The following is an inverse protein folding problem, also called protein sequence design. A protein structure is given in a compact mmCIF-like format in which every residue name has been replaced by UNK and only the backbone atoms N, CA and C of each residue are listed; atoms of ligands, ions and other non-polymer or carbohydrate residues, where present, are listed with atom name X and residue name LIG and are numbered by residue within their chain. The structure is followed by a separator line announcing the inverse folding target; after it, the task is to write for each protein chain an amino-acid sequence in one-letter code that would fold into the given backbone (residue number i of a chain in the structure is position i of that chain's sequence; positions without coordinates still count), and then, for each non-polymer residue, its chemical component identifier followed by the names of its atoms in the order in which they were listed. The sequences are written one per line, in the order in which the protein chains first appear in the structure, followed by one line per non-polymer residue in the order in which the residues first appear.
data_IF_776586556078
#
_entry.id   IF_776586556078
#
_cell.length_a   1.000
_cell.length_b   1.000
_cell.length_c   1.000
_cell.angle_alpha   90.00
_cell.angle_beta   90.00
_cell.angle_gamma   90.00
#
_symmetry.space_group_name_H-M   'P 1'
#
loop_
_entity.id
_entity.type
_entity.pdbx_description
1 polymer ?
#
# COMPACT_ATOMS: atom_id res chain seq x y z
N UNK A 1 -5.09 -12.09 -12.22
CA UNK A 1 -5.81 -12.01 -13.12
C UNK A 1 -6.03 -12.38 -14.74
N UNK A 2 -7.23 -12.55 -14.88
CA UNK A 2 -7.33 -12.51 -16.43
C UNK A 2 -6.56 -10.91 -17.22
N UNK A 3 -7.13 -10.28 -16.30
CA UNK A 3 -6.85 -8.89 -17.13
C UNK A 3 -5.51 -8.39 -16.99
N UNK A 4 -4.41 -9.73 -16.57
CA UNK A 4 -2.85 -9.15 -16.10
C UNK A 4 -2.22 -8.72 -15.04
N UNK A 5 -3.25 -8.52 -14.45
CA UNK A 5 -2.99 -7.73 -12.92
C UNK A 5 -2.41 -9.07 -12.18
N UNK A 6 -1.18 -8.94 -11.41
CA UNK A 6 -0.48 -9.32 -10.51
C UNK A 6 0.00 -9.36 -9.07
N UNK A 7 -0.42 -9.62 -8.22
CA UNK A 7 0.41 -9.66 -6.76
C UNK A 7 1.40 -10.57 -6.47
N UNK A 8 2.31 -10.43 -6.20
CA UNK A 8 3.44 -10.88 -5.33
C UNK A 8 3.59 -10.45 -4.48
N UNK A 9 4.18 -11.95 -3.77
CA UNK A 9 3.92 -11.99 -1.95
C UNK A 9 5.23 -12.71 -1.49
N UNK A 10 6.62 -12.27 -0.93
CA UNK A 10 7.01 -13.16 0.08
C UNK A 10 6.57 -13.58 0.74
N UNK A 11 7.13 -14.81 1.09
CA UNK A 11 6.61 -15.85 2.85
C UNK A 11 6.11 -15.31 3.78
N UNK A 12 6.99 -13.99 4.05
CA UNK A 12 6.40 -13.06 5.27
C UNK A 12 5.54 -11.98 5.33
N UNK A 13 5.07 -12.62 3.87
CA UNK A 13 3.48 -11.87 3.84
C UNK A 13 3.52 -10.16 3.12
N UNK A 14 5.39 -9.96 2.90
CA UNK A 14 5.29 -8.60 2.58
C UNK A 14 4.55 -8.50 0.70
N UNK A 15 4.16 -7.28 0.34
CA UNK A 15 4.22 -7.23 -0.93
C UNK A 15 5.30 -7.08 -1.72
N UNK A 16 5.77 -8.09 -2.37
CA UNK A 16 6.65 -8.27 -3.53
C UNK A 16 7.20 -6.76 -4.97
N UNK A 17 5.71 -7.06 -5.00
CA UNK A 17 5.21 -6.36 -6.45
C UNK A 17 4.10 -6.77 -6.96
N UNK A 18 3.65 -5.59 -7.14
CA UNK A 18 2.31 -5.39 -8.38
C UNK A 18 2.50 -4.82 -9.49
N UNK A 19 1.69 -5.51 -10.55
CA UNK A 19 2.63 -5.97 -12.25
C UNK A 19 0.75 -5.73 -12.68
N UNK A 20 0.83 -5.16 -13.89
CA UNK A 20 -0.28 -4.76 -14.74
C UNK A 20 0.60 -4.95 -16.20
N UNK A 21 0.54 -5.77 -16.72
CA UNK A 21 1.51 -6.24 -17.48
C UNK A 21 1.17 -4.68 -18.60
N UNK A 22 2.03 -4.91 -19.40
CA UNK A 22 3.80 -5.28 -19.26
C UNK A 22 4.19 -3.93 -18.28
N UNK A 23 3.17 -3.40 -17.39
CA UNK A 23 3.61 -2.28 -16.19
C UNK A 23 4.24 -2.76 -14.93
N UNK A 24 5.48 -2.20 -14.29
CA UNK A 24 5.58 -2.45 -12.92
C UNK A 24 4.64 -1.24 -12.29
N UNK A 25 3.59 -1.76 -10.90
CA UNK A 25 3.31 -0.85 -10.74
C UNK A 25 4.31 -0.13 -9.74
N UNK A 26 4.55 -1.49 -9.05
CA UNK A 26 5.55 -0.71 -7.48
C UNK A 26 6.68 0.23 -8.17
N UNK A 27 7.79 0.46 -7.08
CA UNK A 27 8.96 1.55 -7.18
C UNK A 27 10.25 0.40 -7.95
N UNK A 28 9.95 -0.50 -7.00
CA UNK A 28 11.09 -1.70 -7.52
C UNK A 28 10.07 -2.83 -6.55
N UNK A 29 10.86 -4.12 -6.67
CA UNK A 29 10.52 -5.33 -6.02
C UNK A 29 11.37 -5.34 -4.76
N UNK A 30 10.28 -5.71 -3.59
CA UNK A 30 11.01 -5.94 -1.94
C UNK A 30 11.79 -6.96 -2.04
N UNK A 31 12.37 -7.23 -1.06
CA UNK A 31 13.40 -8.72 -0.84
C UNK A 31 13.07 -9.02 0.18
N UNK A 32 13.84 -10.20 1.19
CA UNK A 32 13.91 -10.49 2.21
C UNK A 32 14.73 -9.12 3.16
N UNK A 33 15.65 -8.38 2.30
CA UNK A 33 16.60 -7.35 3.25
C UNK A 33 15.88 -5.96 2.74
N UNK A 34 14.54 -5.69 2.13
CA UNK A 34 14.13 -4.27 1.71
C UNK A 34 13.01 -4.70 1.87
N UNK A 35 12.75 -3.00 2.81
CA UNK A 35 11.28 -3.24 3.12
C UNK A 35 10.33 -3.18 1.64
N UNK A 36 9.29 -3.43 2.42
CA UNK A 36 7.68 -3.07 1.17
C UNK A 36 7.93 -1.70 0.72
N UNK A 37 7.48 -1.49 -0.26
CA UNK A 37 6.85 0.43 -0.64
C UNK A 37 5.50 0.04 -0.45
N UNK A 38 5.19 -0.65 -0.16
CA UNK A 38 3.13 -1.10 -0.33
C UNK A 38 3.12 -1.75 1.43
N UNK A 39 2.22 -0.97 1.92
CA UNK A 39 1.66 -1.29 3.33
C UNK A 39 0.22 -0.89 3.98
N UNK A 40 -0.25 -1.70 4.83
CA UNK A 40 -1.48 -1.08 5.68
C UNK A 40 -0.96 -0.84 6.78
N UNK A 41 -1.66 0.05 7.60
CA UNK A 41 -1.45 0.45 8.96
C UNK A 41 -2.43 0.73 9.80
N UNK A 42 -2.38 -0.32 11.09
CA UNK A 42 -3.25 0.45 12.10
C UNK A 42 -3.09 1.62 12.79
N UNK A 43 -3.37 2.89 13.20
CA UNK A 43 -2.90 3.50 14.33
C UNK A 43 -3.84 4.37 14.93
N UNK A 44 -3.36 4.18 16.52
CA UNK A 44 -4.22 4.77 17.53
C UNK A 44 -4.66 6.58 17.19
N UNK A 45 -5.85 6.90 16.97
CA UNK A 45 -5.58 8.47 16.66
C UNK A 45 -5.57 9.07 17.69
N UNK A 46 -5.56 8.72 18.88
CA UNK A 46 -5.08 9.09 20.62
C UNK A 46 -3.96 9.47 20.87
N UNK A 47 -2.79 8.39 20.25
CA UNK A 47 -1.68 8.33 20.33
C UNK A 47 -0.43 7.88 18.86
N UNK A 48 -0.19 8.30 18.53
CA UNK A 48 0.40 8.15 17.38
C UNK A 48 1.14 7.47 17.38
N UNK A 49 2.06 7.38 18.32
CA UNK A 49 3.04 6.28 18.52
C UNK A 49 2.73 4.80 18.71
N UNK A 50 1.57 4.70 18.95
CA UNK A 50 0.89 3.55 18.63
C UNK A 50 -0.04 2.98 17.44
N UNK A 51 1.08 1.86 17.06
CA UNK A 51 0.37 1.69 15.20
C UNK A 51 1.14 0.40 15.58
N UNK A 52 0.67 -0.50 14.32
CA UNK A 52 0.88 -1.71 13.74
C UNK A 52 0.93 -1.83 12.53
N UNK A 53 1.41 -2.18 11.68
CA UNK A 53 1.83 -3.24 10.76
C UNK A 53 0.81 -4.13 10.18
N UNK A 54 -0.16 -4.39 8.99
CA UNK A 54 -1.07 -5.40 8.59
C UNK A 54 -0.34 -6.33 7.96
N UNK A 55 0.72 -6.01 6.90
CA UNK A 55 1.67 -6.80 5.88
C UNK A 55 3.01 -6.85 6.94
N UNK A 56 3.96 -7.94 6.35
CA UNK A 56 5.37 -8.10 6.54
C UNK A 56 5.40 -8.49 7.41
N UNK A 57 6.71 -8.83 7.81
CA UNK A 57 7.62 -9.24 9.16
C UNK A 57 7.21 -8.64 10.46
N UNK A 58 7.00 -7.26 10.34
CA UNK A 58 6.57 -6.58 11.32
C UNK A 58 5.08 -6.18 12.04
N UNK A 59 4.13 -6.95 11.10
CA UNK A 59 3.18 -7.29 11.07
C UNK A 59 2.71 -9.04 12.45
N UNK A 60 1.87 -8.63 13.39
CA UNK A 60 1.26 -9.60 14.15
C UNK A 60 -0.08 -10.60 13.42
N UNK A 61 0.29 -10.74 11.98
CA UNK A 61 -0.61 -11.15 11.02
C UNK A 61 0.18 -12.29 10.77
N UNK A 62 -0.83 -13.75 10.55
CA UNK A 62 -0.80 -14.88 10.03
C UNK A 62 -1.64 -14.51 8.73
N UNK A 63 -1.03 -14.86 7.34
CA UNK A 63 -0.98 -15.03 6.24
C UNK A 63 -1.43 -16.48 5.39
N UNK A 64 -2.82 -16.37 4.59
CA UNK A 64 -3.29 -17.44 3.97
C UNK A 64 -3.32 -16.72 2.72
N UNK A 65 -3.47 -17.21 1.82
CA UNK A 65 -3.95 -17.34 0.73
C UNK A 65 -5.72 -19.21 0.57
N UNK A 66 -6.55 -18.20 0.22
CA UNK A 66 -8.30 -18.81 0.28
C UNK A 66 -8.74 -18.49 -0.88
N UNK A 67 -9.38 -19.56 -2.00
CA UNK A 67 -9.93 -19.12 -3.40
C UNK A 67 -9.24 -17.71 -3.23
N UNK A 68 -8.23 -17.61 -3.77
CA UNK A 68 -7.11 -16.74 -4.61
C UNK A 68 -7.71 -15.15 -4.36
N UNK A 69 -7.95 -15.53 -2.60
CA UNK A 69 -7.79 -14.19 -2.01
C UNK A 69 -6.80 -13.97 -1.26
N UNK A 70 -5.69 -13.07 -1.25
CA UNK A 70 -4.65 -13.08 -0.28
C UNK A 70 -5.36 -12.53 1.33
N UNK A 71 -4.91 -13.10 2.42
CA UNK A 71 -5.73 -12.94 3.62
C UNK A 71 -4.69 -12.53 4.99
N UNK A 72 -4.57 -11.57 5.24
CA UNK A 72 -4.01 -11.17 6.94
C UNK A 72 -5.45 -11.40 7.83
N UNK A 73 -4.47 -11.52 8.95
CA UNK A 73 -5.28 -11.99 10.16
C UNK A 73 -4.45 -11.45 11.27
N UNK A 74 -4.78 -11.03 12.35
CA UNK A 74 -4.35 -11.03 13.42
C UNK A 74 -5.04 -9.96 14.66
N UNK A 75 -4.15 -9.81 15.85
CA UNK A 75 -4.72 -9.17 16.94
C UNK A 75 -3.35 -8.14 17.01
N UNK A 76 -3.72 -6.96 17.52
CA UNK A 76 -3.10 -6.23 18.28
C UNK A 76 -3.60 -4.86 19.05
N UNK A 77 -3.27 -4.68 20.19
CA UNK A 77 -3.80 -3.92 21.38
C UNK A 77 -5.45 -3.55 21.73
N UNK A 78 -5.85 -4.64 21.65
CA UNK A 78 -7.33 -5.56 21.81
C UNK A 78 -8.08 -5.13 20.76
N UNK A 79 -7.84 -5.22 19.69
CA UNK A 79 -8.66 -5.41 18.31
C UNK A 79 -8.04 -6.55 17.56
N UNK A 80 -8.81 -7.30 16.63
CA UNK A 80 -8.55 -8.32 15.60
C UNK A 80 -9.02 -7.63 14.73
N UNK A 81 -8.06 -8.27 13.93
CA UNK A 81 -8.27 -7.51 12.41
C UNK A 81 -8.22 -8.61 11.11
N UNK A 82 -8.85 -8.23 10.06
CA UNK A 82 -8.83 -8.92 9.01
C UNK A 82 -8.74 -8.34 7.74
N UNK A 83 -7.99 -8.47 6.34
CA UNK A 83 -6.95 -7.62 5.65
C UNK A 83 -7.06 -8.67 4.76
N UNK A 84 -7.79 -8.12 3.66
CA UNK A 84 -8.55 -9.69 2.27
C UNK A 84 -7.79 -8.42 1.28
N UNK A 85 -6.93 -9.05 0.26
CA UNK A 85 -6.87 -8.47 -0.90
C UNK A 85 -7.55 -9.06 -2.02
N UNK A 86 -8.28 -8.68 -2.73
CA UNK A 86 -9.15 -9.40 -4.11
C UNK A 86 -8.73 -8.38 -5.28
N UNK A 87 -8.60 -9.21 -5.92
CA UNK A 87 -8.50 -8.97 -7.67
C UNK A 87 -9.76 -8.64 -8.63
N UNK A 88 -9.63 -7.92 -9.33
CA UNK A 88 -10.96 -7.79 -10.45
C UNK A 88 -11.28 -8.58 -10.92
N UNK A 89 -11.90 -9.51 -11.40
CA UNK A 89 -11.79 -10.89 -12.92
C UNK A 89 -11.92 -10.13 -14.18
N UNK A 90 -12.46 -8.25 -14.29
CA UNK A 90 -12.49 -7.82 -15.33
C UNK A 90 -11.75 -6.38 -15.68
N UNK A 91 -11.17 -6.09 -14.87
CA UNK A 91 -10.11 -4.66 -14.81
C UNK A 91 -9.03 -4.89 -14.02
N UNK A 92 -8.16 -4.09 -14.98
CA UNK A 92 -7.19 -3.85 -13.85
C UNK A 92 -6.98 -3.29 -12.98
N UNK A 93 -7.31 -3.52 -11.64
CA UNK A 93 -7.92 -3.51 -9.92
C UNK A 93 -8.12 -3.84 -9.16
N UNK A 94 -7.82 -3.73 -8.10
CA UNK A 94 -7.71 -4.22 -6.49
C UNK A 94 -8.01 -3.71 -5.53
N UNK A 95 -8.87 -4.63 -4.43
CA UNK A 95 -9.65 -3.88 -3.52
C UNK A 95 -8.57 -4.61 -2.01
N UNK A 96 -8.35 -3.45 -1.57
CA UNK A 96 -8.09 -4.39 0.00
C UNK A 96 -9.37 -4.07 1.01
N UNK A 97 -10.00 -5.46 1.85
CA UNK A 97 -11.14 -5.18 2.41
C UNK A 97 -10.67 -5.49 3.59
N UNK A 98 -10.68 -4.31 4.54
CA UNK A 98 -9.92 -4.28 5.81
C UNK A 98 -11.02 -4.37 6.60
N UNK A 99 -11.62 -5.41 7.88
CA UNK A 99 -12.30 -5.42 9.00
C UNK A 99 -11.48 -5.50 10.33
N UNK A 100 -12.02 -4.52 10.85
CA UNK A 100 -10.82 -4.50 12.38
C UNK A 100 -12.61 -4.46 13.64
N UNK A 101 -12.50 -5.27 14.45
CA UNK A 101 -13.30 -5.78 15.57
C UNK A 101 -12.30 -5.41 16.52
N UNK A 102 -13.64 -4.16 17.69
CA UNK A 102 -12.89 -4.24 18.94
C UNK A 102 -13.20 -4.94 19.81
N UNK A 103 -12.46 -5.72 20.87
CA UNK A 103 -12.69 -6.80 21.93
C UNK A 103 -12.20 -6.16 22.83
N UNK A 104 -11.85 -4.72 23.45
CA UNK A 104 -11.74 -3.89 24.73
C UNK A 104 -13.16 -3.73 24.76
N UNK A 105 -13.74 -3.63 26.13
CA UNK A 105 -14.51 -2.95 26.46
C UNK A 105 -15.31 -1.16 26.44
N UNK A 106 -14.28 -0.50 25.98
CA UNK A 106 -13.91 1.11 25.56
C UNK A 106 -13.96 1.23 24.25
N UNK A 107 -14.56 2.64 23.94
CA UNK A 107 -13.74 2.97 22.73
C UNK A 107 -13.03 3.35 22.20
N UNK A 108 -12.60 3.08 21.05
CA UNK A 108 -11.19 2.99 20.31
C UNK A 108 -11.39 4.21 18.99
N UNK A 109 -10.31 4.89 19.01
CA UNK A 109 -10.47 6.13 18.11
C UNK A 109 -8.91 5.32 16.94
N UNK A 110 -9.18 5.14 15.52
CA UNK A 110 -8.44 4.76 15.04
C UNK A 110 -8.23 4.78 13.23
N UNK A 111 -7.15 5.33 13.15
CA UNK A 111 -6.97 5.18 11.85
C UNK A 111 -6.31 4.60 10.72
N UNK A 112 -7.11 4.25 9.86
CA UNK A 112 -6.48 3.41 8.54
C UNK A 112 -5.26 4.03 7.71
N UNK A 113 -3.87 3.72 7.52
CA UNK A 113 -3.04 4.45 6.84
C UNK A 113 -2.93 3.45 5.62
N UNK A 114 -3.16 3.11 4.03
CA UNK A 114 -2.43 2.70 3.18
C UNK A 114 -1.24 3.52 2.72
N UNK A 115 -0.44 3.19 2.35
CA UNK A 115 0.95 3.35 1.93
C UNK A 115 1.00 2.32 0.41
N UNK A 116 1.52 3.22 -0.94
CA UNK A 116 1.89 2.34 -2.20
C UNK A 116 2.78 3.04 -2.31
N UNK A 117 4.15 2.50 -2.63
CA UNK A 117 5.22 3.10 -3.77
C UNK A 117 4.42 2.78 -4.79
N UNK A 118 5.00 3.79 -5.70
CA UNK A 118 4.61 4.06 -7.54
C UNK A 118 5.68 4.11 -8.39
N UNK A 119 5.78 2.80 -9.38
CA UNK A 119 6.95 3.35 -10.84
C UNK A 119 6.39 3.87 -11.61
N UNK A 120 5.34 2.75 -12.05
CA UNK A 120 4.79 3.21 -13.92
C UNK A 120 5.89 2.53 -14.93
N UNK A 121 6.65 1.90 -14.69
CA UNK A 121 7.64 1.61 -15.57
C UNK A 121 7.36 0.23 -16.03
N UNK A 122 8.16 -0.03 -17.37
CA UNK A 122 8.25 -1.62 -17.81
C UNK A 122 8.45 -2.62 -17.03
N UNK A 123 8.23 -3.86 -16.91
CA UNK A 123 8.39 -4.73 -16.32
C UNK A 123 10.04 -4.56 -16.13
N UNK A 124 10.61 -5.22 -17.27
CA UNK A 124 11.93 -5.06 -17.72
C UNK A 124 13.45 -4.08 -17.30
N UNK A 125 12.23 -3.30 -16.72
CA UNK A 125 13.30 -1.87 -16.17
C UNK A 125 13.41 -2.04 -14.33
N UNK A 126 12.78 -2.98 -14.07
CA UNK A 126 12.86 -3.18 -12.23
C UNK A 126 14.29 -2.84 -11.30
N UNK A 127 15.22 -3.32 -12.20
CA UNK A 127 16.60 -2.81 -11.86
C UNK A 127 17.15 -1.93 -12.39
N UNK A 128 16.05 -1.15 -12.96
CA UNK A 128 16.84 0.61 -13.21
C UNK A 128 16.64 1.41 -12.13
N UNK A 129 17.71 2.32 -11.76
CA UNK A 129 17.70 3.68 -10.84
C UNK A 129 16.54 4.10 -10.37
N UNK A 130 15.80 4.03 -9.43
CA UNK A 130 14.69 4.24 -8.72
C UNK A 130 14.39 5.91 -8.42
N UNK A 131 15.21 6.01 -8.10
CA UNK A 131 15.08 7.95 -8.31
C UNK A 131 14.61 8.71 -9.67
N UNK A 132 15.50 8.16 -10.76
CA UNK A 132 15.35 8.32 -11.69
C UNK A 132 13.81 8.48 -12.42
N UNK A 133 13.31 7.24 -12.07
CA UNK A 133 11.99 6.45 -11.91
C UNK A 133 10.76 7.33 -11.90
N UNK A 134 11.29 7.79 -10.10
CA UNK A 134 10.16 8.59 -9.55
C UNK A 134 10.05 10.00 -9.97
N UNK A 135 10.80 10.35 -10.37
CA UNK A 135 11.18 11.69 -11.13
C UNK A 135 10.18 12.54 -12.34
N UNK A 136 9.73 11.33 -12.88
CA UNK A 136 8.70 11.25 -14.23
C UNK A 136 7.68 11.18 -13.30
N UNK A 137 6.95 11.17 -12.61
CA UNK A 137 5.96 10.65 -12.28
C UNK A 137 5.27 11.97 -11.00
N UNK A 138 3.73 12.39 -12.06
CA UNK A 138 3.20 13.32 -11.82
C UNK A 138 2.34 12.59 -10.58
N UNK A 139 2.31 13.39 -9.55
CA UNK A 139 1.17 13.01 -8.53
C UNK A 139 0.42 14.27 -8.15
N UNK A 140 -1.30 13.73 -8.43
CA UNK A 140 -2.06 14.49 -8.06
C UNK A 140 -3.10 13.81 -6.52
N UNK A 141 -3.51 14.84 -5.57
CA UNK A 141 -4.43 15.03 -4.83
C UNK A 141 -5.60 15.78 -5.37
N UNK A 142 -6.96 14.77 -5.66
CA UNK A 142 -7.85 15.61 -6.36
C UNK A 142 -9.66 15.29 -5.39
N UNK A 143 -9.71 15.84 -4.53
CA UNK A 143 -11.13 15.91 -3.73
C UNK A 143 -12.35 15.43 -4.56
N UNK A 144 -12.87 13.87 -4.31
CA UNK A 144 -14.16 13.54 -4.74
C UNK A 144 -14.88 13.11 -3.54
N UNK A 145 -16.37 13.76 -4.22
CA UNK A 145 -17.36 14.17 -3.00
C UNK A 145 -17.76 12.74 -2.42
N UNK A 146 -17.92 11.76 -2.95
CA UNK A 146 -18.07 10.39 -2.21
C UNK A 146 -16.64 9.86 -1.68
N UNK A 147 -15.26 9.85 -1.98
CA UNK A 147 -14.38 9.19 -1.79
C UNK A 147 -13.56 9.93 -1.25
N UNK A 148 -13.67 11.14 -1.24
CA UNK A 148 -12.80 12.42 -0.42
C UNK A 148 -11.25 12.31 -1.23
N UNK A 149 -10.35 12.12 -0.38
CA UNK A 149 -8.86 12.41 -1.14
C UNK A 149 -8.64 10.92 -2.15
N UNK A 150 -8.32 11.34 -3.47
CA UNK A 150 -8.46 10.28 -4.45
C UNK A 150 -6.51 11.13 -4.98
N UNK A 151 -5.60 10.18 -5.03
CA UNK A 151 -4.07 10.44 -5.32
C UNK A 151 -4.35 9.53 -6.92
N UNK A 152 -4.23 10.43 -7.68
CA UNK A 152 -3.87 10.02 -9.09
C UNK A 152 -2.42 10.00 -9.39
N UNK A 153 -1.41 8.94 -10.17
CA UNK A 153 -0.58 8.98 -10.90
C UNK A 153 -0.65 8.68 -11.76
N UNK A 154 0.82 9.43 -12.51
CA UNK A 154 1.32 9.07 -14.08
C UNK A 154 2.20 9.03 -14.02
N UNK A 155 2.78 8.29 -14.89
CA UNK A 155 4.26 8.58 -15.78
C UNK A 155 4.53 9.17 -16.81
N UNK A 156 5.10 10.08 -17.20
CA UNK A 156 5.21 11.09 -17.97
C UNK A 156 6.16 10.76 -18.93
N UNK A 157 7.29 9.23 -18.52
CA UNK A 157 8.10 8.79 -19.55
C UNK A 157 7.21 7.79 -20.33
N UNK A 158 7.11 8.03 -21.85
CA UNK A 158 6.41 7.37 -22.89
C UNK A 158 6.94 6.10 -22.61
N UNK A 159 6.05 5.28 -22.43
CA UNK A 159 6.04 4.23 -22.99
C UNK A 159 5.47 3.40 -23.97
N UNK A 160 5.54 2.06 -24.77
CA UNK A 160 5.36 1.69 -25.92
C UNK A 160 3.45 1.90 -25.84
N UNK A 161 2.68 1.44 -24.56
CA UNK A 161 1.77 1.53 -24.56
C UNK A 161 0.97 2.76 -24.05
N UNK A 162 1.79 4.01 -24.44
CA UNK A 162 1.76 5.20 -23.98
C UNK A 162 1.81 5.69 -22.63
N UNK A 163 1.00 6.68 -21.76
CA UNK A 163 1.73 7.05 -20.16
C UNK A 163 0.86 6.53 -19.17
N UNK A 164 1.37 5.73 -18.41
CA UNK A 164 0.55 4.18 -17.52
C UNK A 164 0.09 5.53 -16.48
N UNK A 165 -1.43 5.18 -15.85
CA UNK A 165 -1.70 5.70 -15.13
C UNK A 165 -2.19 4.78 -13.70
N UNK A 166 -1.78 5.22 -12.85
CA UNK A 166 -2.82 4.71 -11.38
C UNK A 166 -3.96 5.54 -10.86
N UNK A 167 -4.99 5.89 -9.83
CA UNK A 167 -5.66 5.68 -9.14
C UNK A 167 -5.95 4.95 -7.78
N UNK A 168 -5.90 6.05 -6.68
CA UNK A 168 -6.25 5.11 -5.45
C UNK A 168 -6.98 5.79 -4.66
N UNK A 169 -8.05 5.18 -4.13
CA UNK A 169 -9.60 5.70 -3.47
C UNK A 169 -9.54 4.93 -2.25
N UNK A 170 -10.21 5.69 -1.21
CA UNK A 170 -10.59 4.85 -0.19
C UNK A 170 -12.58 5.06 -0.57
N UNK A 171 -12.93 3.53 -0.71
CA UNK A 171 -14.97 3.75 -0.65
C UNK A 171 -15.50 4.23 0.42
N UNK A 172 -14.64 4.06 1.90
CA UNK A 172 -15.19 4.74 3.09
C UNK A 172 -14.74 6.13 3.32
N UNK A 173 -14.28 7.06 1.86
CA UNK A 173 -14.15 8.22 2.11
C UNK A 173 -12.92 8.37 2.94
N UNK A 174 -11.35 8.69 1.95
CA UNK A 174 -10.61 8.98 2.98
C UNK A 174 -10.57 10.41 3.60
N UNK A 175 -10.02 11.01 4.47
CA UNK A 175 -10.12 11.89 5.32
C UNK A 175 -8.90 13.19 4.61
N UNK A 176 -7.30 12.32 4.55
CA UNK A 176 -6.68 12.84 3.66
C UNK A 176 -5.74 12.26 3.01
N UNK A 177 -4.99 13.01 2.05
CA UNK A 177 -3.89 12.02 1.56
C UNK A 177 -2.29 12.60 1.09
N UNK A 178 -1.46 12.23 0.99
CA UNK A 178 0.06 12.34 1.07
C UNK A 178 0.53 11.81 -0.51
N UNK A 179 1.62 12.79 -0.94
CA UNK A 179 2.03 11.63 -2.03
C UNK A 179 3.94 12.22 -1.71
N UNK A 180 4.19 13.08 -0.82
CA UNK A 180 5.64 12.83 -0.42
C UNK A 180 6.21 11.80 0.42
N UNK A 181 6.48 10.55 -0.37
CA UNK A 181 7.37 9.10 0.40
C UNK A 181 8.27 9.49 1.07
N UNK A 182 9.05 10.64 0.45
CA UNK A 182 10.25 10.74 1.50
C UNK A 182 10.45 11.34 3.09
N UNK A 183 9.11 12.27 2.71
CA UNK A 183 8.44 13.00 4.41
C UNK A 183 8.13 11.99 5.15
N UNK A 184 7.15 10.92 4.68
CA UNK A 184 6.44 9.89 4.81
C UNK A 184 7.04 9.00 5.72
N UNK A 185 7.93 8.27 4.68
CA UNK A 185 9.09 7.61 5.54
C UNK A 185 10.12 7.98 6.66
N UNK A 186 11.03 8.77 6.00
CA UNK A 186 11.63 9.42 6.91
C UNK A 186 12.68 9.19 6.70
N UNK A 187 14.04 9.58 7.15
CA UNK A 187 15.68 9.05 6.89
C UNK A 187 15.99 7.92 7.79
N UNK A 188 15.19 7.47 8.95
CA UNK A 188 15.25 6.51 9.34
C UNK A 188 14.81 4.68 8.87
N UNK A 189 13.84 4.58 8.19
CA UNK A 189 12.75 3.78 7.46
C UNK A 189 13.74 3.22 7.29
N UNK A 190 14.56 2.99 6.51
CA UNK A 190 15.71 2.00 5.92
C UNK A 190 16.22 1.17 7.40
N UNK A 191 16.51 1.73 8.30
CA UNK A 191 17.09 0.73 9.81
C UNK A 191 16.07 0.62 10.40
N UNK A 192 14.99 1.63 10.30
CA UNK A 192 13.74 0.93 11.69
C UNK A 192 12.52 0.09 11.35
N UNK A 193 12.15 0.59 9.57
CA UNK A 193 11.37 -0.34 9.30
C UNK A 193 10.29 0.63 9.90
N UNK A 194 10.33 2.10 10.34
CA UNK A 194 9.15 2.72 10.86
C UNK A 194 8.96 4.02 10.15
N UNK A 195 7.90 3.97 9.24
CA UNK A 195 7.45 5.41 8.81
C UNK A 195 7.21 6.47 9.78
N UNK A 196 8.26 7.68 9.73
CA UNK A 196 7.90 8.99 10.64
C UNK A 196 6.51 9.40 10.58
N UNK A 197 6.13 9.45 9.34
CA UNK A 197 4.94 9.96 9.46
C UNK A 197 3.50 9.07 10.05
N UNK A 198 3.93 8.30 10.31
CA UNK A 198 2.61 7.45 11.74
C UNK A 198 3.30 8.06 13.02
N UNK A 199 4.18 8.61 13.18
CA UNK A 199 4.46 9.09 14.66
C UNK A 199 4.00 10.56 14.56
N UNK A 200 3.53 11.39 13.14
CA UNK A 200 3.11 12.88 13.27
C UNK A 200 1.59 12.70 13.62
N UNK A 201 1.21 13.58 14.63
CA UNK A 201 0.16 14.38 15.13
C UNK A 201 -1.19 14.97 13.96
#
# INVERSE_FOLDING_TARGET
NSSGLTFNFLENGSVKSIEAEPISISLKPATLFSKSGANIYLRKGNNPGEFTALLGPESNSIFTIEDDVFIARGHWAGLAYTCELRLSTQSMSWQWNITVKNINAGFVKLDLVYVQDVGLKPITSDLVNEYYVSQYIERLILNHNTYGSVVCCRQNTRESTGNPWLMLACLNKAASASTDGMQFLGKTFRETGIPEGLLAK
#
